data_IF_177323585004
#
_entry.id   IF_177323585004
#
_cell.length_a   1.000
_cell.length_b   1.000
_cell.length_c   1.000
_cell.angle_alpha   90.00
_cell.angle_beta   90.00
_cell.angle_gamma   90.00
#
_symmetry.space_group_name_H-M   'P 1'
#
loop_
_entity.id
_entity.type
_entity.pdbx_description
1 polymer ?
#
# COMPACT_ATOMS: atom_id res chain seq x y z
N UNK A 1 2.50 2.48 -1.46
CA UNK A 1 2.29 2.71 -2.70
C UNK A 1 1.77 1.74 -3.62
N UNK A 2 1.29 1.98 -4.35
CA UNK A 2 0.97 1.49 -5.83
C UNK A 2 1.86 1.27 -7.14
N UNK A 3 2.14 0.16 -7.46
CA UNK A 3 2.71 0.63 -8.98
C UNK A 3 1.71 0.82 -10.30
N UNK A 4 0.53 0.73 -9.79
CA UNK A 4 -0.26 1.70 -11.10
C UNK A 4 0.02 0.53 -12.14
N UNK A 5 -0.09 1.43 -13.16
CA UNK A 5 -0.17 1.25 -14.77
C UNK A 5 1.25 0.68 -15.25
N UNK A 6 2.81 1.23 -14.33
CA UNK A 6 3.56 0.28 -14.50
C UNK A 6 4.19 -1.04 -13.86
N UNK A 7 3.18 -1.71 -13.36
CA UNK A 7 2.86 -2.59 -12.83
C UNK A 7 4.04 -3.93 -13.94
N UNK A 8 3.52 -3.44 -15.09
CA UNK A 8 4.16 -4.56 -16.20
C UNK A 8 4.82 -4.28 -16.96
N UNK A 9 5.60 -3.00 -16.96
CA UNK A 9 6.78 -2.59 -16.71
C UNK A 9 7.74 -3.41 -15.98
N UNK A 10 7.41 -2.83 -14.34
CA UNK A 10 8.68 -2.97 -13.56
C UNK A 10 8.28 -5.08 -13.31
N UNK A 11 7.28 -5.37 -13.62
CA UNK A 11 7.71 -6.86 -13.66
C UNK A 11 8.48 -7.36 -14.78
N UNK A 12 8.27 -6.69 -15.77
CA UNK A 12 9.52 -7.13 -16.89
C UNK A 12 11.10 -6.70 -16.67
N UNK A 13 11.16 -5.50 -15.83
CA UNK A 13 12.55 -5.06 -15.52
C UNK A 13 12.79 -5.95 -14.37
N UNK A 14 12.36 -6.75 -13.75
CA UNK A 14 12.77 -7.80 -12.83
C UNK A 14 13.17 -9.46 -13.15
N UNK A 15 12.29 -9.11 -14.53
CA UNK A 15 12.69 -10.30 -14.94
C UNK A 15 13.60 -10.43 -16.04
N UNK A 16 13.97 -9.34 -17.22
CA UNK A 16 15.45 -8.96 -17.20
C UNK A 16 16.40 -9.31 -16.40
N UNK A 17 16.22 -8.34 -15.10
CA UNK A 17 17.36 -8.16 -14.34
C UNK A 17 17.56 -9.82 -13.93
N UNK A 18 16.83 -10.85 -14.00
CA UNK A 18 16.85 -12.39 -13.58
C UNK A 18 17.35 -13.43 -14.17
N UNK A 19 17.17 -12.36 -15.74
CA UNK A 19 18.00 -13.63 -17.08
C UNK A 19 19.27 -12.75 -16.89
N UNK A 20 19.60 -11.34 -16.91
CA UNK A 20 20.77 -11.18 -17.16
C UNK A 20 21.97 -10.99 -16.35
N UNK A 21 21.55 -11.97 -15.05
CA UNK A 21 22.52 -11.62 -14.13
C UNK A 21 23.66 -12.68 -14.48
N UNK A 22 23.46 -13.62 -15.20
CA UNK A 22 25.17 -14.23 -15.86
C UNK A 22 25.40 -15.49 -14.51
N UNK A 23 25.28 -15.03 -13.43
CA UNK A 23 25.54 -16.13 -12.53
C UNK A 23 24.79 -17.16 -12.68
N UNK A 24 25.47 -18.74 -12.39
CA UNK A 24 25.00 -20.17 -11.48
C UNK A 24 22.88 -20.09 -11.32
N UNK A 25 22.47 -18.40 -10.27
CA UNK A 25 21.97 -18.53 -9.78
C UNK A 25 20.42 -18.09 -10.96
N UNK A 26 20.84 -17.32 -11.99
CA UNK A 26 20.04 -16.91 -12.79
C UNK A 26 18.49 -17.64 -12.74
N UNK A 27 18.66 -19.16 -13.34
CA UNK A 27 17.86 -20.19 -13.47
C UNK A 27 17.03 -20.44 -11.97
N UNK A 28 17.39 -20.27 -11.17
CA UNK A 28 17.12 -20.30 -9.65
C UNK A 28 16.12 -19.18 -9.05
N UNK A 29 16.68 -17.68 -9.73
CA UNK A 29 16.07 -16.61 -9.80
C UNK A 29 14.73 -16.19 -10.44
N UNK A 30 14.43 -16.78 -11.91
CA UNK A 30 13.77 -16.79 -12.78
C UNK A 30 12.49 -17.43 -11.81
N UNK A 31 12.87 -19.03 -11.93
CA UNK A 31 12.04 -19.77 -11.14
C UNK A 31 10.95 -18.93 -9.88
N UNK A 32 11.98 -18.36 -9.22
CA UNK A 32 11.36 -17.78 -7.77
C UNK A 32 10.35 -16.51 -7.98
N UNK A 33 10.79 -15.89 -9.46
CA UNK A 33 10.27 -14.77 -9.96
C UNK A 33 8.84 -15.05 -10.52
N UNK A 34 8.94 -16.36 -11.31
CA UNK A 34 7.96 -16.52 -12.27
C UNK A 34 7.00 -17.32 -11.03
N UNK A 35 7.02 -17.60 -10.19
CA UNK A 35 5.80 -18.23 -9.07
C UNK A 35 5.31 -17.13 -8.96
N UNK A 36 6.08 -15.91 -8.23
CA UNK A 36 5.09 -14.74 -7.62
C UNK A 36 4.25 -14.07 -8.90
N UNK A 37 5.56 -13.51 -10.02
CA UNK A 37 4.36 -13.47 -11.35
C UNK A 37 3.12 -14.18 -11.44
N UNK A 38 2.84 -15.04 -10.94
CA UNK A 38 1.93 -16.39 -11.64
C UNK A 38 0.65 -15.93 -10.28
N UNK A 39 1.11 -15.30 -9.74
CA UNK A 39 -0.02 -14.91 -7.86
C UNK A 39 -0.38 -13.24 -8.58
N UNK A 40 0.84 -12.48 -8.89
CA UNK A 40 0.28 -11.21 -9.38
C UNK A 40 -1.26 -10.79 -9.35
N UNK A 41 -1.72 -11.53 -10.46
CA UNK A 41 -3.68 -11.20 -10.91
C UNK A 41 -4.28 -11.28 -9.89
N UNK A 42 -4.49 -12.65 -8.96
CA UNK A 42 -4.91 -12.73 -7.84
C UNK A 42 -4.84 -11.43 -6.56
N UNK A 43 -3.63 -11.33 -6.15
CA UNK A 43 -3.56 -10.35 -5.53
C UNK A 43 -3.77 -8.64 -5.87
N UNK A 44 -3.61 -8.47 -7.34
CA UNK A 44 -4.35 -7.54 -7.52
C UNK A 44 -5.76 -7.44 -7.63
N UNK A 45 -6.01 -8.31 -8.05
CA UNK A 45 -7.49 -8.26 -7.62
C UNK A 45 -8.19 -8.46 -6.95
N UNK A 46 -7.63 -8.79 -5.38
CA UNK A 46 -8.01 -8.67 -3.92
C UNK A 46 -7.33 -7.61 -3.14
N UNK A 47 -6.57 -6.43 -4.18
CA UNK A 47 -6.24 -5.44 -3.31
C UNK A 47 -6.95 -4.54 -4.06
N UNK A 48 -7.77 -4.40 -5.35
CA UNK A 48 -8.49 -3.82 -6.14
C UNK A 48 -9.92 -3.74 -5.35
N UNK A 49 -10.45 -4.86 -4.68
CA UNK A 49 -11.80 -4.49 -4.10
C UNK A 49 -11.49 -4.56 -2.24
N UNK A 50 -10.25 -3.97 -1.76
CA UNK A 50 -10.19 -2.88 -0.52
C UNK A 50 -10.84 -1.85 -0.68
N UNK A 51 -11.50 -1.30 0.23
CA UNK A 51 -11.85 0.17 0.04
C UNK A 51 -11.18 0.69 0.62
N UNK A 52 -10.86 1.85 -1.09
CA UNK A 52 -9.23 2.84 -0.85
C UNK A 52 -9.98 3.75 -0.13
N UNK A 53 -11.34 4.24 0.12
CA UNK A 53 -11.94 5.63 0.80
C UNK A 53 -11.39 5.63 2.18
N UNK A 54 -11.33 6.95 2.28
CA UNK A 54 -10.17 7.02 3.64
C UNK A 54 -11.41 7.13 4.76
N UNK A 55 -10.86 6.31 5.84
CA UNK A 55 -11.85 6.19 7.41
C UNK A 55 -12.47 7.30 8.06
N UNK A 56 -11.66 8.82 7.77
CA UNK A 56 -11.80 9.76 8.45
C UNK A 56 -11.70 10.94 7.18
N UNK A 57 -12.34 11.79 7.03
CA UNK A 57 -12.15 13.35 6.13
C UNK A 57 -11.50 14.11 7.07
N UNK A 58 -10.77 15.22 6.44
CA UNK A 58 -10.29 16.45 6.77
C UNK A 58 -10.72 16.99 8.45
N UNK A 59 -12.16 17.16 7.98
CA UNK A 59 -12.71 17.80 8.92
C UNK A 59 -13.01 16.96 10.15
N UNK A 60 -13.20 15.73 9.88
CA UNK A 60 -13.40 14.36 11.31
C UNK A 60 -11.53 15.00 11.79
N UNK A 61 -10.88 14.70 10.89
CA UNK A 61 -9.40 14.75 12.00
C UNK A 61 -9.37 16.20 13.04
N UNK A 62 -9.86 17.79 12.28
CA UNK A 62 -9.32 18.68 12.88
C UNK A 62 -10.60 18.82 13.50
N UNK A 63 -12.13 18.25 13.96
CA UNK A 63 -12.37 18.14 14.85
C UNK A 63 -12.37 17.34 16.62
N UNK A 64 -11.44 16.24 15.88
CA UNK A 64 -11.42 15.30 17.11
C UNK A 64 -10.01 16.13 17.53
N UNK A 65 -9.05 16.60 17.02
CA UNK A 65 -7.64 17.14 17.34
C UNK A 65 -7.79 18.40 17.54
N UNK A 66 -8.86 19.35 17.78
CA UNK A 66 -8.93 20.45 18.19
C UNK A 66 -7.82 21.52 16.38
N UNK A 67 -6.85 20.54 16.01
CA UNK A 67 -6.58 21.37 14.93
C UNK A 67 -6.77 22.33 13.85
N UNK A 68 -5.91 23.37 13.51
CA UNK A 68 -6.92 24.21 12.15
C UNK A 68 -6.25 23.65 11.21
N UNK A 69 -7.07 23.60 9.82
CA UNK A 69 -6.46 23.63 8.64
C UNK A 69 -4.97 23.72 8.34
N UNK A 70 -4.04 22.77 7.94
CA UNK A 70 -3.03 22.71 7.22
C UNK A 70 -2.44 21.45 7.22
N UNK A 71 -0.49 21.73 6.66
CA UNK A 71 -0.02 20.42 6.69
C UNK A 71 -0.12 19.19 7.33
N UNK A 72 -0.23 19.40 8.65
CA UNK A 72 -0.53 18.40 10.25
C UNK A 72 -1.78 17.40 9.90
N UNK A 73 -2.73 18.37 9.32
CA UNK A 73 -4.06 17.47 8.96
C UNK A 73 -3.58 16.31 8.13
N UNK A 74 -2.76 16.73 6.67
CA UNK A 74 -2.54 16.04 5.91
C UNK A 74 -1.55 14.61 6.40
N UNK A 75 -0.58 14.77 6.71
CA UNK A 75 0.27 13.87 7.95
C UNK A 75 -0.44 13.16 8.47
N UNK A 76 -1.65 13.37 9.88
CA UNK A 76 -2.14 12.35 10.12
C UNK A 76 -3.33 11.57 9.12
N UNK A 77 -3.98 12.37 8.17
CA UNK A 77 -4.31 10.89 7.11
C UNK A 77 -3.81 10.38 6.73
N UNK A 78 -2.20 10.59 6.17
CA UNK A 78 -1.56 9.82 5.84
C UNK A 78 -1.13 8.72 6.66
N UNK A 79 -0.78 8.94 7.70
CA UNK A 79 -0.46 7.97 8.91
C UNK A 79 -1.86 7.30 8.99
N UNK A 80 -2.99 7.59 9.07
CA UNK A 80 -4.25 6.54 9.45
C UNK A 80 -4.61 6.19 7.97
N UNK A 81 -4.17 6.45 6.95
CA UNK A 81 -4.05 5.59 5.57
C UNK A 81 -2.77 3.96 5.54
N UNK A 82 -2.20 4.73 6.18
CA UNK A 82 -0.84 3.84 6.91
C UNK A 82 -1.54 2.60 7.44
N UNK A 83 -1.77 2.91 8.66
CA UNK A 83 -1.80 1.90 9.52
C UNK A 83 -3.26 0.77 9.08
N UNK A 84 -4.75 2.01 8.21
CA UNK A 84 -5.60 1.02 7.49
C UNK A 84 -4.87 0.04 6.74
N UNK A 85 -3.69 0.35 5.74
CA UNK A 85 -3.22 -0.72 5.06
C UNK A 85 -2.25 -1.69 5.11
N UNK A 86 -1.57 -1.41 6.52
CA UNK A 86 -1.10 -2.83 7.78
C UNK A 86 -1.95 -3.33 8.14
N UNK A 87 -3.22 -3.18 8.27
CA UNK A 87 -4.43 -3.17 8.84
C UNK A 87 -4.60 -3.81 10.36
N UNK A 88 -4.29 -2.47 10.66
CA UNK A 88 -4.32 -1.96 12.25
C UNK A 88 -5.46 -1.14 12.31
N UNK A 89 -6.49 -0.54 11.38
CA UNK A 89 -7.80 -0.30 11.31
C UNK A 89 -7.86 -0.37 10.16
N UNK A 90 -9.57 -0.49 10.04
CA UNK A 90 -10.84 -1.20 9.22
C UNK A 90 -11.80 -0.48 8.88
N UNK A 91 -11.87 0.42 10.54
CA UNK A 91 -13.36 1.22 10.54
C UNK A 91 -12.99 2.29 11.30
N UNK A 92 -13.78 3.42 10.78
CA UNK A 92 -13.84 4.68 11.40
C UNK A 92 -13.54 4.59 12.81
N UNK A 93 -14.47 3.76 13.78
CA UNK A 93 -14.32 4.07 15.17
C UNK A 93 -13.40 3.79 15.66
N UNK A 94 -12.31 2.53 14.93
CA UNK A 94 -10.62 2.51 15.13
C UNK A 94 -9.89 3.32 14.71
N UNK A 95 -10.38 4.31 13.53
CA UNK A 95 -9.46 5.58 13.27
C UNK A 95 -9.81 6.45 14.21
N UNK A 96 -10.86 6.86 14.96
CA UNK A 96 -10.97 7.39 15.90
C UNK A 96 -10.13 7.22 17.29
N UNK A 97 -10.38 6.03 17.80
CA UNK A 97 -9.51 5.88 18.88
C UNK A 97 -7.82 5.22 18.38
N UNK A 98 -7.38 5.33 17.33
CA UNK A 98 -5.93 5.73 16.66
C UNK A 98 -5.59 6.68 17.20
N UNK A 99 -6.41 7.97 16.74
CA UNK A 99 -6.29 9.64 16.89
C UNK A 99 -6.12 9.85 18.31
N UNK A 100 -6.99 9.60 19.20
CA UNK A 100 -7.12 9.65 20.69
C UNK A 100 -6.12 9.28 21.20
N UNK A 101 -5.06 8.39 20.56
CA UNK A 101 -3.90 8.14 21.33
C UNK A 101 -2.51 8.37 20.70
N UNK A 102 -2.55 9.60 20.11
CA UNK A 102 -1.65 10.25 20.00
C UNK A 102 -1.43 11.79 20.61
#
# INVERSE_FOLDING_TARGET
RDAGEDLPLLCLHAACDACGSGATGGTARWRRLSRVLRRLPEVQARLRKLPTAPLLTGTDVMRVTGLGPGPRIGRLLNELADARDDGLISTRRQALAYLEKK
#
